data_IF_219472617476
#
_entry.id   IF_219472617476
#
_cell.length_a   1.000
_cell.length_b   1.000
_cell.length_c   1.000
_cell.angle_alpha   90.00
_cell.angle_beta   90.00
_cell.angle_gamma   90.00
#
_symmetry.space_group_name_H-M   'P 1'
#
loop_
_entity.id
_entity.type
_entity.pdbx_description
1 polymer ?
#
# COMPACT_ATOMS: atom_id res chain seq x y z
N UNK A 1 -58.62 62.19 -10.41
CA UNK A 1 -59.97 61.89 -10.54
C UNK A 1 -60.35 60.52 -11.26
N UNK A 2 -60.74 59.79 -11.13
CA UNK A 2 -61.62 58.50 -12.03
C UNK A 2 -60.38 57.70 -12.35
N UNK A 3 -60.15 56.62 -12.06
CA UNK A 3 -61.19 55.00 -12.19
C UNK A 3 -60.96 54.36 -13.26
N UNK A 4 -59.91 53.19 -12.94
CA UNK A 4 -60.61 51.54 -13.15
C UNK A 4 -60.83 50.77 -14.30
N UNK A 5 -60.34 49.94 -14.55
CA UNK A 5 -61.11 48.68 -14.91
C UNK A 5 -60.74 48.34 -16.50
N UNK A 6 -60.33 47.57 -16.54
CA UNK A 6 -60.53 46.48 -17.57
C UNK A 6 -59.49 45.12 -18.36
N UNK A 7 -59.36 44.07 -18.07
CA UNK A 7 -59.69 42.46 -18.09
C UNK A 7 -58.56 42.27 -19.38
N UNK A 8 -57.35 41.91 -19.56
CA UNK A 8 -57.43 40.43 -20.42
C UNK A 8 -56.36 39.42 -19.88
N UNK A 9 -56.59 37.94 -19.56
CA UNK A 9 -55.57 37.39 -18.91
C UNK A 9 -54.37 36.92 -20.46
N UNK A 10 -53.29 36.54 -19.57
CA UNK A 10 -52.25 35.81 -20.55
C UNK A 10 -51.13 35.11 -19.53
N UNK A 11 -51.36 33.86 -19.74
CA UNK A 11 -50.99 32.93 -19.07
C UNK A 11 -49.39 32.74 -19.62
N UNK A 12 -48.30 32.73 -18.45
CA UNK A 12 -46.79 31.68 -19.08
C UNK A 12 -46.30 31.20 -17.65
N UNK A 13 -46.23 30.38 -17.62
CA UNK A 13 -45.25 29.12 -16.83
C UNK A 13 -43.95 29.70 -16.25
N UNK A 14 -43.83 29.02 -15.07
CA UNK A 14 -42.99 27.95 -14.55
C UNK A 14 -41.09 28.71 -15.37
N UNK A 15 -40.76 29.61 -14.62
CA UNK A 15 -39.48 29.68 -14.44
C UNK A 15 -39.05 29.44 -12.86
N UNK A 16 -38.75 27.95 -12.48
CA UNK A 16 -38.24 27.38 -11.86
C UNK A 16 -36.83 27.56 -11.79
N UNK A 17 -35.83 28.64 -11.69
CA UNK A 17 -34.71 28.44 -11.94
C UNK A 17 -33.81 27.83 -10.78
N UNK A 18 -33.52 26.62 -11.66
CA UNK A 18 -32.75 25.36 -11.51
C UNK A 18 -31.30 26.41 -11.52
N UNK A 19 -30.82 26.85 -11.25
CA UNK A 19 -29.05 26.82 -10.74
C UNK A 19 -28.80 25.70 -10.99
N UNK A 20 -27.61 25.74 -11.87
CA UNK A 20 -27.05 24.52 -12.03
C UNK A 20 -26.55 24.55 -10.94
N UNK A 21 -25.75 23.53 -9.88
CA UNK A 21 -25.09 23.37 -8.46
C UNK A 21 -24.01 23.38 -9.09
N UNK A 22 -23.17 23.95 -9.67
CA UNK A 22 -21.84 23.54 -9.86
C UNK A 22 -20.77 22.93 -8.59
N UNK A 23 -21.64 21.21 -8.70
CA UNK A 23 -20.75 20.63 -7.59
C UNK A 23 -19.33 20.65 -8.15
N UNK A 24 -19.02 21.84 -7.66
CA UNK A 24 -17.15 21.77 -7.87
C UNK A 24 -17.07 20.26 -6.64
N UNK A 25 -16.35 19.32 -7.44
CA UNK A 25 -16.20 18.59 -7.03
C UNK A 25 -14.47 18.99 -6.43
N UNK A 26 -13.88 19.57 -5.61
CA UNK A 26 -13.22 19.58 -4.79
C UNK A 26 -12.36 18.58 -4.93
N UNK A 27 -11.84 18.12 -5.72
CA UNK A 27 -10.61 16.78 -6.04
C UNK A 27 -9.73 16.79 -4.76
N UNK A 28 -10.20 16.28 -3.57
CA UNK A 28 -9.56 15.73 -3.00
C UNK A 28 -8.42 14.46 -3.23
N UNK A 29 -7.25 15.66 -3.84
CA UNK A 29 -6.05 15.19 -4.16
C UNK A 29 -5.21 15.04 -3.33
N UNK A 30 -5.47 14.24 -1.87
CA UNK A 30 -4.37 14.59 -0.96
C UNK A 30 -4.68 13.71 0.35
N UNK A 31 -5.97 13.47 0.11
CA UNK A 31 -6.10 12.36 1.40
C UNK A 31 -6.68 11.18 1.08
N UNK A 32 -6.22 10.19 1.39
CA UNK A 32 -6.65 8.76 1.24
C UNK A 32 -7.80 9.12 1.10
N UNK A 33 -8.60 8.15 0.99
CA UNK A 33 -10.01 8.11 1.10
C UNK A 33 -10.37 6.79 2.27
N UNK A 34 -10.81 6.86 2.86
CA UNK A 34 -11.40 6.02 4.43
C UNK A 34 -11.59 4.68 3.61
N UNK A 35 -12.38 4.58 2.64
CA UNK A 35 -11.91 3.35 1.90
C UNK A 35 -10.59 2.42 1.73
N UNK A 36 -9.79 3.26 1.04
CA UNK A 36 -8.57 2.98 0.68
C UNK A 36 -7.61 2.73 2.23
N UNK A 37 -7.79 3.60 3.11
CA UNK A 37 -7.20 3.49 4.48
C UNK A 37 -8.00 2.19 5.34
N UNK A 38 -9.17 1.56 4.73
CA UNK A 38 -9.62 0.11 5.07
C UNK A 38 -8.90 -0.53 4.75
N UNK A 39 -8.85 -0.78 3.36
CA UNK A 39 -8.06 -1.81 2.28
C UNK A 39 -7.14 -1.99 3.52
N UNK A 40 -6.13 -1.03 3.41
CA UNK A 40 -4.49 -1.09 3.73
C UNK A 40 -5.29 -1.50 4.81
N UNK A 41 -5.36 -1.48 5.73
CA UNK A 41 -5.59 -2.07 7.37
C UNK A 41 -5.76 -3.21 7.09
N UNK A 42 -7.07 -3.90 6.13
CA UNK A 42 -7.15 -5.01 6.12
C UNK A 42 -6.39 -5.92 5.73
N UNK A 43 -5.45 -5.38 4.70
CA UNK A 43 -4.13 -6.47 4.12
C UNK A 43 -3.50 -6.45 4.99
N UNK A 44 -2.26 -5.10 5.88
CA UNK A 44 -1.51 -5.35 6.76
C UNK A 44 -1.93 -6.45 7.58
N UNK A 45 -3.69 -6.20 8.50
CA UNK A 45 -3.92 -7.55 9.10
C UNK A 45 -3.77 -8.55 9.22
N UNK A 46 -4.20 -8.98 7.69
CA UNK A 46 -4.12 -10.27 6.92
C UNK A 46 -2.90 -11.21 6.61
N UNK A 47 -1.50 -9.82 6.38
CA UNK A 47 -0.42 -9.90 6.26
C UNK A 47 0.15 -10.71 7.58
N UNK A 48 0.07 -9.64 8.76
CA UNK A 48 0.24 -10.37 10.29
C UNK A 48 -0.24 -11.77 10.53
N UNK A 49 -1.44 -11.86 10.17
CA UNK A 49 -1.93 -13.12 10.74
C UNK A 49 -1.31 -14.10 9.87
N UNK A 50 -1.22 -13.92 8.56
CA UNK A 50 -0.16 -15.08 7.61
C UNK A 50 1.05 -15.43 8.14
N UNK A 51 1.37 -14.06 8.88
CA UNK A 51 3.10 -14.58 9.46
C UNK A 51 3.11 -15.22 11.07
N UNK A 52 1.99 -14.97 11.51
CA UNK A 52 1.74 -15.64 12.47
C UNK A 52 1.62 -17.04 12.53
N UNK A 53 1.37 -17.58 11.78
CA UNK A 53 0.30 -18.60 11.30
C UNK A 53 1.64 -19.50 10.22
N UNK A 54 1.37 -19.55 8.91
CA UNK A 54 2.15 -19.63 8.00
C UNK A 54 3.55 -19.46 8.13
N UNK A 55 4.19 -18.29 8.35
CA UNK A 55 4.74 -17.64 8.37
C UNK A 55 5.75 -18.44 8.61
N UNK A 56 5.64 -18.73 10.40
CA UNK A 56 6.26 -19.43 11.42
C UNK A 56 6.12 -20.85 11.14
N UNK A 57 5.02 -21.65 10.56
CA UNK A 57 5.21 -22.59 10.03
C UNK A 57 6.43 -23.11 8.96
N UNK A 58 6.58 -22.25 7.59
CA UNK A 58 7.66 -22.31 6.80
C UNK A 58 8.85 -21.59 7.45
N UNK A 59 8.93 -20.63 8.64
CA UNK A 59 10.23 -20.15 9.43
C UNK A 59 10.58 -21.57 9.82
N UNK A 60 9.68 -23.02 10.42
CA UNK A 60 10.58 -23.95 10.78
C UNK A 60 11.55 -24.68 9.57
N UNK A 61 11.15 -24.61 8.38
CA UNK A 61 12.07 -25.34 7.14
C UNK A 61 13.39 -24.37 6.75
N UNK A 62 13.51 -23.41 7.58
CA UNK A 62 14.60 -22.42 6.97
C UNK A 62 14.35 -20.97 6.44
N UNK A 63 13.31 -20.87 5.86
CA UNK A 63 12.55 -19.50 4.96
C UNK A 63 11.70 -18.88 5.98
N UNK A 64 11.93 -17.63 6.22
CA UNK A 64 11.25 -16.82 7.20
C UNK A 64 10.45 -15.92 6.01
N UNK A 65 9.55 -16.30 5.89
CA UNK A 65 8.82 -15.12 4.90
C UNK A 65 8.14 -13.99 5.85
N UNK A 66 8.16 -12.99 5.31
CA UNK A 66 7.50 -11.56 5.80
C UNK A 66 6.40 -11.11 4.87
N UNK A 67 5.04 -11.63 5.22
CA UNK A 67 3.60 -11.71 4.72
C UNK A 67 3.30 -10.27 4.84
N UNK A 68 3.16 -9.23 5.90
CA UNK A 68 3.43 -8.04 6.05
C UNK A 68 4.20 -7.48 4.84
N UNK A 69 5.39 -7.10 4.15
CA UNK A 69 5.97 -7.40 3.38
C UNK A 69 4.70 -6.92 2.15
N UNK A 70 4.58 -8.25 1.79
CA UNK A 70 4.03 -8.67 0.66
C UNK A 70 2.70 -7.69 0.60
N UNK A 71 2.02 -7.62 1.78
CA UNK A 71 0.59 -6.98 2.21
C UNK A 71 0.92 -5.31 1.53
N UNK A 72 1.63 -5.23 2.54
CA UNK A 72 1.74 -3.47 1.96
C UNK A 72 2.15 -3.04 0.65
N UNK A 73 3.00 -3.92 0.28
CA UNK A 73 3.33 -3.91 -1.61
C UNK A 73 1.94 -3.93 -2.53
N UNK A 74 1.40 -4.75 -1.89
CA UNK A 74 -0.12 -5.11 -2.15
C UNK A 74 -1.09 -3.34 -2.65
N UNK A 75 -0.65 -3.41 -1.21
CA UNK A 75 -1.87 -2.11 -0.95
C UNK A 75 -1.27 -0.82 -1.63
N UNK A 76 0.41 -0.78 -2.24
CA UNK A 76 0.54 0.27 -3.43
C UNK A 76 0.12 0.20 -4.59
N UNK A 77 0.11 -1.11 -4.77
CA UNK A 77 -0.21 -1.36 -6.35
C UNK A 77 -1.47 -1.16 -6.64
N UNK A 78 -2.53 -1.92 -5.76
CA UNK A 78 -3.57 -1.52 -5.67
C UNK A 78 -4.03 -0.01 -5.67
N UNK A 79 -3.73 1.05 -4.72
CA UNK A 79 -3.81 2.07 -4.60
C UNK A 79 -3.45 3.43 -5.28
N UNK A 80 -2.21 2.60 -5.72
CA UNK A 80 -1.33 4.26 -6.43
C UNK A 80 -1.59 5.21 -5.00
N UNK A 81 -0.62 4.65 -4.24
CA UNK A 81 -1.13 6.12 -3.38
C UNK A 81 -0.17 7.15 -3.99
N UNK A 82 0.08 8.68 -3.04
CA UNK A 82 0.87 9.54 -3.34
C UNK A 82 2.33 8.98 -2.35
N UNK A 83 3.45 9.75 -3.15
CA UNK A 83 4.79 9.20 -2.21
C UNK A 83 4.53 9.29 -0.55
N UNK A 84 4.46 10.54 0.13
CA UNK A 84 3.36 10.73 1.34
C UNK A 84 2.93 9.45 1.77
N UNK A 85 2.09 9.08 1.46
CA UNK A 85 1.17 7.81 1.58
C UNK A 85 1.38 6.64 1.37
N UNK A 86 2.37 6.47 0.43
CA UNK A 86 3.75 5.28 0.81
C UNK A 86 4.29 5.43 2.02
N UNK A 87 4.90 6.24 2.33
CA UNK A 87 5.71 6.48 3.71
C UNK A 87 5.22 5.84 4.79
N UNK A 88 3.78 6.63 4.75
CA UNK A 88 2.97 5.79 6.28
C UNK A 88 2.38 4.67 5.79
N UNK A 89 1.98 4.21 4.52
CA UNK A 89 1.79 2.63 4.65
C UNK A 89 3.43 1.72 5.16
N UNK A 90 4.14 1.95 4.48
CA UNK A 90 5.10 1.76 5.49
C UNK A 90 5.92 1.82 6.69
N UNK A 91 5.24 3.19 6.96
CA UNK A 91 5.59 3.42 8.71
C UNK A 91 4.67 2.23 9.32
N UNK A 92 3.58 2.41 9.31
CA UNK A 92 2.61 1.31 9.41
C UNK A 92 2.75 0.05 9.61
N UNK A 93 3.15 -0.62 8.22
CA UNK A 93 3.98 -1.90 8.30
C UNK A 93 5.09 -2.36 8.77
N UNK A 94 5.70 -1.58 9.32
CA UNK A 94 7.52 -1.65 10.05
C UNK A 94 6.58 -1.57 11.72
N UNK A 95 5.68 -0.69 11.41
CA UNK A 95 5.34 -0.72 13.33
C UNK A 95 4.53 -1.76 13.55
N UNK A 96 3.92 -2.90 12.19
CA UNK A 96 3.31 -3.92 12.91
C UNK A 96 4.46 -5.00 12.94
N UNK A 97 5.17 -4.87 11.74
CA UNK A 97 6.31 -5.90 12.02
C UNK A 97 7.47 -5.96 13.11
N UNK A 98 7.12 -4.79 14.12
CA UNK A 98 8.18 -4.22 15.00
C UNK A 98 7.26 -5.20 16.21
N UNK A 99 6.03 -5.10 15.93
CA UNK A 99 5.70 -6.18 17.00
C UNK A 99 5.94 -7.19 17.37
N UNK A 100 6.31 -7.95 16.18
CA UNK A 100 6.90 -9.35 16.38
C UNK A 100 8.35 -9.82 16.36
N UNK A 101 9.17 -8.41 16.01
CA UNK A 101 10.25 -8.66 15.81
C UNK A 101 11.34 -8.68 16.89
N UNK A 102 12.36 -9.09 17.08
CA UNK A 102 13.39 -8.93 18.33
C UNK A 102 14.21 -7.73 18.14
N UNK A 103 14.40 -6.56 17.28
CA UNK A 103 15.40 -5.48 17.23
C UNK A 103 14.31 -4.30 16.65
N UNK A 104 13.99 -2.75 18.02
CA UNK A 104 13.12 -2.38 17.79
C UNK A 104 13.89 -1.14 16.46
N UNK A 105 13.00 -0.69 16.17
CA UNK A 105 13.24 0.54 14.92
C UNK A 105 13.57 -0.13 13.76
N UNK A 106 14.50 -0.83 13.61
CA UNK A 106 14.79 -1.32 12.41
C UNK A 106 14.13 -1.52 11.07
N UNK A 107 12.96 -2.14 11.65
CA UNK A 107 11.96 -2.22 10.06
C UNK A 107 11.35 -0.95 9.98
N UNK A 108 11.22 0.31 11.37
CA UNK A 108 10.44 1.28 10.69
C UNK A 108 10.93 2.19 9.76
N UNK A 109 12.96 2.09 9.74
CA UNK A 109 13.32 2.62 8.85
C UNK A 109 13.43 1.51 7.56
N UNK A 110 13.45 0.25 7.18
CA UNK A 110 13.57 -0.32 6.35
C UNK A 110 12.35 -0.33 5.53
N UNK A 111 10.95 -0.77 6.01
CA UNK A 111 10.16 -0.55 5.48
C UNK A 111 9.29 0.91 4.86
N UNK A 112 9.99 1.98 5.22
CA UNK A 112 9.60 3.30 4.84
C UNK A 112 10.10 3.22 3.60
N UNK A 113 11.50 2.93 3.56
CA UNK A 113 12.42 3.17 2.17
C UNK A 113 11.88 2.20 1.40
N UNK A 114 11.78 0.97 1.74
CA UNK A 114 10.61 -0.12 0.81
C UNK A 114 9.31 0.04 0.14
N UNK A 115 8.63 1.03 0.90
CA UNK A 115 7.48 1.41 0.73
C UNK A 115 7.39 2.41 -0.51
N UNK A 116 8.94 3.52 -0.23
CA UNK A 116 9.17 4.48 -1.43
C UNK A 116 9.81 3.71 -2.99
N UNK A 117 10.26 2.75 -2.35
CA UNK A 117 10.76 1.70 -3.91
C UNK A 117 9.63 1.32 -4.33
N UNK A 118 8.84 0.40 -3.51
CA UNK A 118 7.56 0.25 -4.28
C UNK A 118 6.75 0.95 -4.92
N UNK A 119 6.56 2.53 -4.48
CA UNK A 119 5.81 3.40 -5.18
C UNK A 119 6.76 4.03 -6.38
N UNK A 120 8.20 4.06 -6.36
CA UNK A 120 9.04 4.01 -7.54
C UNK A 120 8.63 3.10 -8.31
N UNK A 121 8.41 1.64 -8.34
CA UNK A 121 7.70 0.94 -9.38
C UNK A 121 6.54 1.48 -9.79
N UNK A 122 5.87 1.47 -8.90
CA UNK A 122 4.36 1.85 -9.39
C UNK A 122 3.98 3.54 -10.89
N UNK A 123 5.52 4.21 -10.75
CA UNK A 123 5.41 5.32 -11.06
C UNK A 123 6.62 4.86 -12.62
N UNK A 124 6.93 4.33 -12.46
CA UNK A 124 8.16 3.81 -13.37
C UNK A 124 7.12 3.32 -14.59
N UNK A 125 7.67 3.19 -16.09
CA UNK A 125 7.34 2.84 -17.70
C UNK A 125 7.09 1.50 -17.46
N UNK A 126 7.48 0.65 -15.96
CA UNK A 126 7.24 -0.83 -16.10
C UNK A 126 5.97 -0.99 -15.36
N UNK A 127 5.15 -0.15 -15.03
CA UNK A 127 4.14 0.33 -14.16
C UNK A 127 2.74 -0.89 -14.85
N UNK A 128 2.78 -1.00 -15.93
CA UNK A 128 1.43 -1.61 -16.70
C UNK A 128 1.75 -3.26 -16.92
N UNK A 129 3.37 -3.15 -16.71
CA UNK A 129 3.76 -4.79 -17.04
C UNK A 129 2.99 -5.77 -16.26
N UNK A 130 2.72 -6.99 -16.75
CA UNK A 130 2.02 -8.20 -15.86
C UNK A 130 3.28 -8.66 -14.76
N UNK A 131 4.12 -8.72 -15.09
CA UNK A 131 5.13 -8.96 -14.37
C UNK A 131 6.10 -7.94 -13.16
N UNK A 132 5.43 -6.70 -12.89
CA UNK A 132 5.76 -5.72 -12.65
C UNK A 132 5.46 -6.18 -11.01
N UNK A 133 3.97 -6.65 -10.65
CA UNK A 133 3.95 -6.94 -8.99
C UNK A 133 4.93 -7.99 -8.19
N UNK A 134 5.42 -8.73 -9.28
CA UNK A 134 6.47 -9.79 -9.12
C UNK A 134 7.60 -9.03 -9.25
N UNK A 135 8.25 -8.23 -9.75
CA UNK A 135 9.80 -7.67 -9.47
C UNK A 135 9.65 -6.24 -9.02
N UNK A 136 8.55 -5.39 -8.68
CA UNK A 136 8.76 -4.60 -7.59
C UNK A 136 8.52 -5.23 -6.14
N UNK A 137 7.84 -5.79 -6.02
CA UNK A 137 7.65 -6.58 -4.78
C UNK A 137 9.14 -7.74 -4.50
N UNK A 138 9.76 -8.12 -5.73
CA UNK A 138 11.01 -8.68 -5.21
C UNK A 138 12.08 -7.55 -4.61
N UNK A 139 12.49 -6.51 -5.67
CA UNK A 139 13.47 -5.75 -4.83
C UNK A 139 12.89 -4.75 -3.70
N UNK A 140 11.68 -4.45 -3.82
CA UNK A 140 11.29 -4.08 -2.54
C UNK A 140 11.43 -4.87 -1.35
N UNK A 141 11.34 -6.42 -1.50
CA UNK A 141 11.89 -7.06 -0.26
C UNK A 141 12.92 -7.03 -0.17
N UNK A 142 13.69 -6.99 -1.00
CA UNK A 142 15.12 -7.40 -1.45
C UNK A 142 15.80 -5.81 -0.38
N UNK A 143 15.23 -4.87 -1.09
CA UNK A 143 15.67 -3.76 -0.23
C UNK A 143 15.12 -3.35 1.68
N UNK A 144 14.36 -4.35 1.46
CA UNK A 144 13.98 -3.79 2.83
C UNK A 144 14.87 -4.98 3.65
N UNK A 145 14.86 -6.06 3.11
CA UNK A 145 16.01 -7.10 4.01
C UNK A 145 17.48 -6.53 3.90
N UNK A 146 17.52 -6.40 2.91
CA UNK A 146 19.09 -5.81 3.06
C UNK A 146 19.39 -4.60 3.60
N UNK A 147 18.63 -3.60 3.80
CA UNK A 147 18.41 -2.34 5.12
C UNK A 147 18.25 -2.98 6.53
N UNK A 148 17.30 -3.96 6.73
CA UNK A 148 17.42 -4.71 8.15
C UNK A 148 18.76 -5.38 8.67
N UNK A 149 19.39 -5.43 7.64
CA UNK A 149 20.59 -7.23 7.58
C UNK A 149 21.56 -5.55 7.83
N UNK A 150 21.88 -5.04 7.44
CA UNK A 150 22.70 -3.42 7.67
C UNK A 150 22.70 -2.77 9.01
N UNK A 151 21.53 -2.79 9.55
CA UNK A 151 21.28 -2.20 10.80
C UNK A 151 21.22 -3.78 11.86
N UNK A 152 20.43 -4.81 11.63
CA UNK A 152 20.89 -5.86 12.54
C UNK A 152 22.03 -6.76 12.91
N UNK A 153 22.99 -6.73 11.84
CA UNK A 153 24.66 -7.38 12.11
C UNK A 153 25.01 -6.21 13.16
N UNK A 154 24.99 -5.22 12.64
CA UNK A 154 26.06 -4.54 13.93
C UNK A 154 25.32 -4.16 15.50
N UNK A 155 23.89 -3.80 15.47
CA UNK A 155 23.28 -3.86 16.64
C UNK A 155 23.38 -5.47 17.45
N UNK A 156 23.66 -6.27 17.02
CA UNK A 156 23.75 -7.95 17.52
C UNK A 156 25.20 -8.18 17.44
N UNK A 157 26.00 -6.90 17.50
CA UNK A 157 27.81 -7.16 17.58
C UNK A 157 27.99 -8.30 16.64
N UNK A 158 27.72 -8.71 15.30
CA UNK A 158 28.24 -9.63 14.88
C UNK A 158 28.94 -9.23 13.46
N UNK A 159 29.82 -10.03 12.92
CA UNK A 159 30.61 -9.58 11.77
C UNK A 159 30.15 -10.15 10.46
N UNK A 160 30.89 -9.78 9.39
CA UNK A 160 30.27 -9.87 8.16
C UNK A 160 29.66 -11.37 7.67
N UNK A 161 30.08 -12.22 7.99
CA UNK A 161 29.76 -13.78 8.26
C UNK A 161 28.22 -13.31 8.26
N UNK A 162 27.42 -13.48 9.29
CA UNK A 162 25.98 -13.17 9.59
C UNK A 162 25.47 -12.41 8.06
N UNK A 163 26.03 -11.42 7.81
CA UNK A 163 25.63 -10.37 6.75
C UNK A 163 25.48 -11.63 5.11
N UNK A 164 26.42 -12.02 5.33
CA UNK A 164 26.54 -13.15 4.04
C UNK A 164 25.65 -14.29 4.39
N UNK A 165 25.69 -14.90 5.63
CA UNK A 165 24.37 -15.74 5.78
C UNK A 165 23.01 -15.08 5.66
N UNK A 166 22.93 -13.75 5.64
CA UNK A 166 21.08 -13.31 5.74
C UNK A 166 21.32 -13.14 4.14
N UNK A 167 22.47 -13.08 2.93
CA UNK A 167 21.55 -12.46 1.98
C UNK A 167 20.81 -13.40 0.98
N UNK A 168 21.39 -15.34 1.20
CA UNK A 168 20.58 -16.02 0.74
C UNK A 168 19.10 -16.09 1.47
N UNK A 169 19.21 -15.61 2.37
CA UNK A 169 17.27 -15.94 3.10
C UNK A 169 17.25 -14.98 3.01
N UNK A 170 17.22 -13.54 2.57
CA UNK A 170 16.87 -12.34 2.45
C UNK A 170 16.14 -12.78 1.18
N UNK A 171 17.54 -13.41 -0.08
CA UNK A 171 16.46 -13.21 -1.54
C UNK A 171 15.74 -14.75 -1.57
N UNK A 172 15.05 -15.63 -1.05
CA UNK A 172 14.72 -16.57 -0.44
C UNK A 172 13.24 -15.68 0.06
N UNK A 173 13.18 -15.25 0.45
CA UNK A 173 12.06 -14.61 1.15
C UNK A 173 11.61 -13.57 -0.07
N UNK A 174 12.44 -13.01 -0.20
CA UNK A 174 12.30 -12.05 -1.74
C UNK A 174 11.22 -12.87 -2.61
N UNK A 175 11.96 -13.75 -2.91
CA UNK A 175 11.49 -14.30 -4.18
C UNK A 175 10.12 -15.34 -3.60
N UNK A 176 9.87 -15.73 -2.34
CA UNK A 176 8.91 -16.07 -2.00
C UNK A 176 7.17 -14.72 -1.72
N UNK A 177 7.71 -13.84 -1.50
CA UNK A 177 6.80 -12.19 -1.22
C UNK A 177 6.73 -12.45 -3.17
N UNK A 178 7.89 -12.38 -3.38
CA UNK A 178 7.02 -11.69 -4.73
C UNK A 178 6.01 -12.72 -5.38
N UNK A 179 6.19 -14.42 -5.75
CA UNK A 179 5.28 -14.85 -5.88
C UNK A 179 3.87 -14.87 -5.63
N UNK A 180 3.91 -14.65 -3.82
CA UNK A 180 2.79 -14.51 -3.71
C UNK A 180 1.56 -13.06 -3.75
N UNK A 181 2.91 -11.83 -4.14
CA UNK A 181 2.30 -10.46 -4.55
C UNK A 181 1.81 -10.73 -6.07
N UNK A 182 2.26 -11.69 -6.22
CA UNK A 182 2.29 -12.07 -7.79
C UNK A 182 0.46 -12.31 -8.40
N UNK A 183 0.68 -13.53 -7.51
CA UNK A 183 -0.67 -14.53 -7.58
C UNK A 183 -1.95 -13.50 -6.71
N UNK A 184 -1.59 -12.86 -5.86
CA UNK A 184 -2.97 -11.96 -5.32
C UNK A 184 -3.07 -10.58 -6.12
N UNK A 185 -2.14 -10.29 -6.55
CA UNK A 185 -2.29 -8.85 -7.47
C UNK A 185 -3.79 -9.09 -8.25
N UNK A 186 -3.43 -9.77 -9.22
CA UNK A 186 -4.85 -9.67 -10.18
C UNK A 186 -6.04 -10.00 -9.45
N UNK A 187 -6.50 -11.19 -8.42
CA UNK A 187 -7.67 -11.27 -7.78
C UNK A 187 -8.08 -9.85 -7.29
N UNK A 188 -7.07 -9.62 -5.97
CA UNK A 188 -7.86 -8.28 -5.15
C UNK A 188 -7.98 -7.05 -6.31
N UNK A 189 -7.20 -6.92 -7.14
CA UNK A 189 -7.40 -5.85 -8.16
C UNK A 189 -8.81 -5.82 -8.71
N UNK A 190 -9.53 -6.76 -8.92
CA UNK A 190 -11.09 -7.25 -9.40
C UNK A 190 -11.90 -6.90 -7.92
N UNK A 191 -11.23 -7.29 -6.59
CA UNK A 191 -12.09 -7.48 -5.42
C UNK A 191 -12.33 -5.41 -5.21
N UNK A 192 -11.15 -5.23 -5.35
CA UNK A 192 -11.34 -3.52 -4.80
C UNK A 192 -12.38 -2.94 -6.26
N UNK A 193 -12.04 -3.27 -7.12
CA UNK A 193 -12.71 -2.46 -8.41
C UNK A 193 -14.07 -2.51 -8.19
N UNK A 194 -14.84 -2.69 -7.72
CA UNK A 194 -15.95 -2.92 -6.91
C UNK A 194 -17.38 -1.44 -7.15
#
# INVERSE_FOLDING_TARGET
MTVQKSHRSQNLNSQNLKQPRIAIQSSRQGALDVTSLVTVAVLIAAGLILDLTVGKAISAVGIAPEFVIASFCLAILLLKPNAVQSVIIGLIAGAVIQITTSLPGADLVAESIAALVMFAFTKSAFAESRIMPFVGSFITTAVSGLIFAAIAVPAKHAGLDLFLVMIPVILCTALFNAIVVQALAEPLSKATRR
#
